data_IF_679899601236
#
_entry.id   IF_679899601236
#
_cell.length_a   1.000
_cell.length_b   1.000
_cell.length_c   1.000
_cell.angle_alpha   90.00
_cell.angle_beta   90.00
_cell.angle_gamma   90.00
#
_symmetry.space_group_name_H-M   'P 1'
#
loop_
_entity.id
_entity.type
_entity.pdbx_description
1 polymer ?
#
# COMPACT_ATOMS: atom_id res chain seq x y z
N UNK A 1 8.29 2.23 -11.68
CA UNK A 1 7.12 1.51 -11.19
C UNK A 1 5.81 2.44 -11.53
N UNK A 2 6.03 3.74 -11.17
CA UNK A 2 5.24 4.66 -10.87
C UNK A 2 4.14 4.72 -11.98
N UNK A 3 4.82 4.70 -13.19
CA UNK A 3 4.38 4.78 -14.56
C UNK A 3 3.08 3.44 -14.92
N UNK A 4 3.37 2.49 -14.13
CA UNK A 4 2.07 1.32 -14.55
C UNK A 4 0.87 1.90 -13.86
N UNK A 5 0.93 2.41 -12.71
CA UNK A 5 -0.18 2.88 -12.12
C UNK A 5 -0.47 4.20 -12.32
N UNK A 6 0.03 5.01 -13.10
CA UNK A 6 0.15 6.61 -13.35
C UNK A 6 -1.54 7.10 -13.74
N UNK A 7 -2.17 7.84 -12.80
CA UNK A 7 -2.88 7.93 -13.09
C UNK A 7 -4.69 6.93 -12.39
N UNK A 8 -4.04 5.86 -11.87
CA UNK A 8 -4.86 4.85 -11.49
C UNK A 8 -4.97 4.73 -10.49
N UNK A 9 -6.22 4.03 -9.69
CA UNK A 9 -6.31 4.10 -8.51
C UNK A 9 -6.34 2.22 -8.02
N UNK A 10 -5.00 2.35 -6.72
CA UNK A 10 -4.93 0.67 -6.15
C UNK A 10 -5.50 0.92 -4.55
N UNK A 11 -6.80 0.14 -4.37
CA UNK A 11 -7.32 -0.21 -3.08
C UNK A 11 -6.51 -0.97 -2.38
N UNK A 12 -6.47 -0.43 -0.84
CA UNK A 12 -6.26 -1.56 0.06
C UNK A 12 -7.25 -2.20 0.51
N UNK A 13 -6.88 -3.50 0.79
CA UNK A 13 -7.53 -4.15 1.17
C UNK A 13 -8.06 -4.38 2.56
N UNK A 14 -8.11 -2.91 3.34
CA UNK A 14 -8.38 -2.83 4.84
C UNK A 14 -9.41 -2.58 4.73
N UNK A 15 -9.85 -2.33 5.68
CA UNK A 15 -11.19 -2.38 6.58
C UNK A 15 -12.22 -1.09 5.68
N UNK A 16 -11.87 -0.14 5.46
CA UNK A 16 -11.55 1.25 4.84
C UNK A 16 -11.41 1.60 3.67
N UNK A 17 -11.13 0.48 3.16
CA UNK A 17 -10.53 0.15 1.69
C UNK A 17 -10.16 1.33 1.10
N UNK A 18 -8.87 1.89 1.61
CA UNK A 18 -7.64 2.94 1.38
C UNK A 18 -7.59 3.27 -0.11
N UNK A 19 -8.23 4.40 -0.88
CA UNK A 19 -8.22 4.29 -2.35
C UNK A 19 -6.97 5.11 -2.18
N UNK A 20 -5.58 5.01 -2.84
CA UNK A 20 -3.94 5.58 -3.45
C UNK A 20 -4.77 5.83 -4.88
N UNK A 21 -5.65 7.22 -4.56
CA UNK A 21 -6.02 7.72 -5.39
C UNK A 21 -4.67 8.52 -6.42
N UNK A 22 -3.62 9.26 -5.78
CA UNK A 22 -2.22 9.96 -6.01
C UNK A 22 -1.49 9.31 -6.05
N UNK A 23 -0.88 9.55 -7.35
CA UNK A 23 0.42 8.80 -7.97
C UNK A 23 1.77 8.92 -7.12
N UNK A 24 1.51 9.91 -5.99
CA UNK A 24 2.82 10.10 -4.79
C UNK A 24 2.06 8.56 -3.87
N UNK A 25 1.00 8.57 -3.64
CA UNK A 25 0.96 7.84 -2.76
C UNK A 25 1.14 6.22 -3.28
N UNK A 26 0.86 5.81 -4.18
CA UNK A 26 1.44 4.65 -4.77
C UNK A 26 3.00 4.76 -5.36
N UNK A 27 3.27 5.75 -5.16
CA UNK A 27 4.80 5.68 -5.58
C UNK A 27 4.96 4.91 -4.23
N UNK A 28 4.85 6.10 -2.76
CA UNK A 28 5.63 5.90 -1.79
C UNK A 28 5.41 3.71 -1.16
N UNK A 29 4.28 3.67 -1.34
CA UNK A 29 4.47 2.13 -1.56
C UNK A 29 4.70 1.07 -1.92
N UNK A 30 4.97 1.32 -3.84
CA UNK A 30 5.61 0.37 -4.53
C UNK A 30 7.07 0.86 -4.68
N UNK A 31 7.88 2.16 -4.31
CA UNK A 31 8.99 2.44 -4.33
C UNK A 31 10.20 1.57 -3.44
N UNK A 32 11.15 1.19 -3.86
CA UNK A 32 12.33 0.26 -3.70
C UNK A 32 11.64 -1.04 -3.16
N UNK A 33 10.65 -1.29 -3.78
CA UNK A 33 10.20 -2.95 -3.49
C UNK A 33 9.38 -3.90 -4.99
N UNK A 34 9.67 -5.12 -4.27
CA UNK A 34 9.17 -6.02 -5.45
C UNK A 34 7.63 -5.77 -5.97
N UNK A 35 6.90 -5.93 -6.84
CA UNK A 35 6.12 -5.55 -6.99
C UNK A 35 5.57 -7.40 -7.63
N UNK A 36 4.02 -8.16 -7.13
CA UNK A 36 3.75 -9.26 -7.66
C UNK A 36 2.70 -8.86 -8.03
N UNK A 37 2.57 -8.62 -9.41
CA UNK A 37 0.91 -8.66 -9.56
C UNK A 37 0.36 -10.02 -9.97
N UNK A 38 -0.41 -10.46 -8.81
CA UNK A 38 -1.50 -11.24 -8.99
C UNK A 38 -2.58 -11.52 -9.35
N UNK A 39 -2.50 -12.25 -10.94
CA UNK A 39 -3.47 -12.79 -11.90
C UNK A 39 -4.86 -13.82 -10.85
N UNK A 40 -5.47 -13.53 -10.32
CA UNK A 40 -6.77 -14.45 -10.31
C UNK A 40 -8.25 -14.82 -10.35
N UNK A 41 -9.01 -15.56 -10.33
CA UNK A 41 -10.29 -15.67 -10.43
C UNK A 41 -10.92 -16.32 -9.69
N UNK A 42 -11.67 -16.01 -8.48
CA UNK A 42 -12.36 -16.71 -7.37
C UNK A 42 -13.19 -17.89 -7.76
N UNK A 43 -13.67 -17.83 -9.16
CA UNK A 43 -14.37 -18.65 -9.92
C UNK A 43 -13.10 -19.93 -10.25
N UNK A 44 -12.34 -19.79 -10.02
CA UNK A 44 -10.86 -21.02 -10.51
C UNK A 44 -10.68 -21.65 -9.45
N UNK A 45 -10.47 -22.92 -9.91
CA UNK A 45 -10.54 -23.69 -8.94
C UNK A 45 -8.57 -24.27 -8.61
N UNK A 46 -8.18 -23.60 -9.95
CA UNK A 46 -6.34 -23.70 -9.38
C UNK A 46 -6.48 -22.18 -8.79
N UNK A 47 -6.69 -21.41 -8.93
CA UNK A 47 -6.13 -19.65 -8.28
C UNK A 47 -7.17 -20.38 -6.89
N UNK A 48 -8.00 -20.69 -6.34
CA UNK A 48 -8.21 -21.27 -4.52
C UNK A 48 -6.96 -22.18 -4.01
N UNK A 49 -6.73 -23.17 -5.04
CA UNK A 49 -6.05 -24.04 -4.09
C UNK A 49 -4.32 -23.46 -4.30
N UNK A 50 -4.15 -22.14 -4.89
CA UNK A 50 -2.56 -21.56 -4.93
C UNK A 50 -2.95 -20.26 -3.88
N UNK A 51 -4.10 -19.94 -3.53
CA UNK A 51 -4.50 -18.78 -2.45
C UNK A 51 -3.33 -19.12 -1.24
N UNK A 52 -3.59 -20.10 -0.21
CA UNK A 52 -2.95 -20.48 0.86
C UNK A 52 -1.72 -20.89 0.31
N UNK A 53 -1.25 -20.98 -0.19
CA UNK A 53 0.60 -21.14 -0.88
C UNK A 53 0.71 -19.73 -0.59
N UNK A 54 0.15 -18.73 -1.99
CA UNK A 54 0.57 -17.18 -1.75
C UNK A 54 0.29 -16.67 -0.64
N UNK A 55 -0.68 -16.29 0.16
CA UNK A 55 -0.87 -16.00 1.69
C UNK A 55 0.22 -16.65 2.63
N UNK A 56 0.48 -17.94 2.77
CA UNK A 56 1.58 -17.95 3.74
C UNK A 56 3.09 -17.72 3.35
N UNK A 57 3.00 -17.57 1.97
CA UNK A 57 4.28 -16.98 1.34
C UNK A 57 4.42 -15.20 1.89
N UNK A 58 3.23 -14.79 1.12
CA UNK A 58 3.20 -13.35 2.05
C UNK A 58 3.32 -12.85 3.02
N UNK A 59 2.54 -13.54 4.25
CA UNK A 59 2.78 -13.95 5.58
C UNK A 59 4.40 -14.16 6.15
N UNK A 60 5.12 -15.06 5.79
CA UNK A 60 6.19 -15.85 6.26
C UNK A 60 7.36 -14.29 5.60
N UNK A 61 7.21 -13.26 4.54
CA UNK A 61 8.19 -12.38 4.09
C UNK A 61 7.19 -11.06 4.60
N UNK A 62 6.30 -10.77 5.33
CA UNK A 62 5.69 -9.70 5.80
C UNK A 62 5.08 -9.48 7.34
N UNK A 63 5.83 -10.65 7.72
CA UNK A 63 4.98 -10.85 8.95
C UNK A 63 6.28 -10.65 10.19
N UNK A 64 6.55 -9.44 10.92
CA UNK A 64 8.07 -9.33 11.91
C UNK A 64 8.04 -10.86 12.71
N UNK A 65 6.93 -11.80 13.38
CA UNK A 65 7.26 -12.95 13.57
C UNK A 65 8.29 -13.43 12.95
N UNK A 66 8.52 -13.82 11.78
CA UNK A 66 9.22 -14.54 10.97
C UNK A 66 10.06 -13.38 9.88
N UNK A 67 10.20 -12.75 9.88
CA UNK A 67 11.24 -11.76 9.83
C UNK A 67 11.45 -10.54 10.61
N UNK A 68 13.03 -10.64 10.56
CA UNK A 68 13.13 -8.84 11.89
C UNK A 68 12.89 -8.01 10.89
N UNK A 69 12.30 -7.57 9.62
CA UNK A 69 12.29 -6.50 8.77
C UNK A 69 10.97 -6.80 7.72
N UNK A 70 9.87 -6.42 8.27
CA UNK A 70 9.41 -6.28 6.55
C UNK A 70 9.56 -6.89 4.97
N UNK A 71 9.53 -7.47 4.82
CA UNK A 71 9.77 -7.31 3.26
C UNK A 71 9.19 -6.36 2.30
N UNK A 72 10.62 -6.02 1.59
CA UNK A 72 10.30 -4.92 0.38
C UNK A 72 9.53 -5.36 -0.40
N UNK A 73 8.53 -6.01 -0.40
CA UNK A 73 7.23 -6.89 -1.42
C UNK A 73 5.71 -5.76 -0.83
N UNK A 74 5.82 -5.60 -2.65
CA UNK A 74 4.36 -5.43 -2.40
C UNK A 74 3.49 -6.22 -3.23
N UNK A 75 2.21 -6.29 -3.21
CA UNK A 75 1.38 -7.48 -3.96
C UNK A 75 0.12 -7.11 -4.11
N UNK A 76 -0.24 -6.72 -5.67
CA UNK A 76 -1.31 -6.36 -6.09
C UNK A 76 -2.15 -7.31 -6.70
N UNK A 77 -3.39 -7.89 -6.24
CA UNK A 77 -4.39 -8.44 -6.60
C UNK A 77 -5.30 -7.68 -7.89
N UNK A 78 -4.91 -8.96 -9.34
CA UNK A 78 -5.65 -8.66 -10.53
C UNK A 78 -6.66 -9.02 -10.58
N UNK A 79 -8.08 -8.87 -10.10
CA UNK A 79 -8.75 -9.87 -10.85
C UNK A 79 -8.75 -9.85 -11.88
N UNK A 80 -9.50 -11.36 -12.41
CA UNK A 80 -10.21 -11.67 -13.54
C UNK A 80 -11.08 -12.14 -13.31
N UNK A 81 -12.30 -11.95 -12.56
CA UNK A 81 -13.20 -12.13 -12.29
C UNK A 81 -14.12 -11.90 -13.13
N UNK A 82 -15.30 -12.58 -13.31
CA UNK A 82 -16.40 -12.24 -14.27
C UNK A 82 -17.55 -11.12 -13.34
N UNK A 83 -17.47 -11.14 -12.19
CA UNK A 83 -18.58 -10.02 -11.40
C UNK A 83 -17.69 -9.67 -10.17
N UNK A 84 -18.18 -8.56 -9.97
CA UNK A 84 -17.38 -7.49 -8.47
C UNK A 84 -17.64 -8.45 -7.37
N UNK A 85 -18.98 -8.99 -7.30
CA UNK A 85 -19.00 -9.71 -6.13
C UNK A 85 -18.02 -10.87 -5.72
N UNK A 86 -17.99 -11.55 -6.87
CA UNK A 86 -16.56 -12.86 -7.17
C UNK A 86 -15.33 -12.08 -6.46
N UNK A 87 -15.24 -10.98 -7.02
CA UNK A 87 -13.77 -10.08 -6.78
C UNK A 87 -13.96 -9.68 -4.82
N UNK A 88 -14.60 -9.40 -4.58
CA UNK A 88 -14.96 -9.35 -3.18
C UNK A 88 -15.50 -10.12 -2.03
N UNK A 89 -15.80 -11.43 -2.75
CA UNK A 89 -16.04 -12.34 -1.64
C UNK A 89 -14.38 -13.38 -1.66
N UNK A 90 -13.67 -12.88 -2.75
CA UNK A 90 -12.22 -13.36 -2.50
C UNK A 90 -11.35 -12.64 -1.78
N UNK A 91 -11.48 -11.08 -1.86
CA UNK A 91 -10.51 -10.13 -0.91
C UNK A 91 -10.82 -10.25 0.04
N UNK A 92 -11.96 -10.56 0.52
CA UNK A 92 -12.78 -10.69 2.04
C UNK A 92 -11.72 -11.57 2.78
N UNK A 93 -11.00 -13.06 2.32
CA UNK A 93 -10.62 -13.62 2.90
C UNK A 93 -8.87 -13.30 3.01
N UNK A 94 -8.29 -12.96 2.36
CA UNK A 94 -6.99 -12.06 2.09
C UNK A 94 -6.53 -11.03 3.11
N UNK A 95 -4.95 -10.98 3.17
CA UNK A 95 -4.78 -10.00 3.99
C UNK A 95 -4.67 -8.83 3.64
N UNK A 96 -4.74 -7.60 4.60
CA UNK A 96 -5.09 -6.24 4.74
C UNK A 96 -4.28 -5.34 4.08
N UNK A 97 -2.80 -6.29 3.98
CA UNK A 97 -1.61 -5.60 3.78
C UNK A 97 -1.61 -5.77 1.70
N UNK A 98 -2.86 -6.39 1.19
CA UNK A 98 -2.79 -6.59 0.07
C UNK A 98 -3.33 -5.44 -0.81
N UNK A 99 -3.04 -5.07 -1.71
CA UNK A 99 -3.51 -4.11 -2.44
C UNK A 99 -4.25 -4.96 -3.66
N UNK A 100 -5.08 -3.94 -4.35
CA UNK A 100 -6.06 -4.64 -5.49
C UNK A 100 -6.69 -3.22 -6.89
N UNK A 101 -6.82 -3.63 -7.65
CA UNK A 101 -7.44 -2.61 -8.64
C UNK A 101 -9.03 -2.53 -8.78
N UNK A 102 -9.64 -1.54 -8.34
CA UNK A 102 -11.00 -1.78 -8.89
C UNK A 102 -11.25 -2.73 -9.97
N UNK A 103 -12.61 -3.02 -10.11
CA UNK A 103 -12.96 -4.03 -10.62
C UNK A 103 -13.36 -3.58 -12.15
N UNK A 104 -14.06 -2.25 -11.97
CA UNK A 104 -14.27 -1.81 -13.28
C UNK A 104 -13.02 -1.15 -14.18
N UNK A 105 -11.67 -1.05 -13.23
CA UNK A 105 -10.77 -0.16 -14.02
C UNK A 105 -10.16 -1.44 -14.93
N UNK A 106 -10.07 -0.77 -16.40
CA UNK A 106 -9.90 -1.07 -17.56
C UNK A 106 -7.77 -1.62 -17.25
N UNK A 107 -7.41 -1.09 -16.70
CA UNK A 107 -6.42 -1.58 -16.44
C UNK A 107 -6.32 -3.10 -16.08
N UNK A 108 -7.00 -3.93 -15.43
CA UNK A 108 -7.23 -5.85 -15.61
C UNK A 108 -6.81 -6.05 -16.89
N UNK A 109 -7.09 -5.10 -17.68
CA UNK A 109 -7.38 -5.91 -18.93
C UNK A 109 -5.82 -5.54 -20.03
N UNK A 110 -5.53 -4.28 -19.19
CA UNK A 110 -3.99 -4.03 -20.33
C UNK A 110 -2.91 -4.76 -20.07
N UNK A 111 -2.84 -4.74 -17.95
CA UNK A 111 -2.00 -5.54 -17.84
C UNK A 111 -1.75 -7.10 -18.12
N UNK A 112 -3.21 -7.70 -18.20
CA UNK A 112 -3.20 -9.09 -18.66
C UNK A 112 -2.93 -9.81 -19.96
N UNK A 113 -3.19 -8.13 -21.34
CA UNK A 113 -2.61 -8.47 -22.36
C UNK A 113 -1.07 -7.75 -22.43
N UNK A 114 -0.66 -6.78 -21.25
CA UNK A 114 0.91 -6.66 -21.49
C UNK A 114 1.91 -7.71 -21.41
N UNK A 115 1.51 -8.52 -20.08
CA UNK A 115 2.14 -9.47 -19.63
C UNK A 115 1.97 -10.97 -20.33
N UNK A 116 0.55 -11.07 -21.22
CA UNK A 116 0.59 -11.92 -22.11
C UNK A 116 0.35 -13.61 -20.82
N UNK A 117 -0.94 -12.79 -19.85
CA UNK A 117 -1.50 -13.96 -18.81
C UNK A 117 -2.04 -14.97 -19.94
N UNK A 118 -1.78 -16.58 -20.22
CA UNK A 118 -2.24 -16.89 -20.63
C UNK A 118 -2.99 -17.92 -20.09
N UNK A 119 -2.71 -18.03 -18.89
CA UNK A 119 -2.84 -19.27 -17.67
C UNK A 119 -3.16 -18.62 -16.10
N UNK A 120 -4.39 -19.25 -15.58
CA UNK A 120 -4.36 -18.91 -14.30
C UNK A 120 -4.14 -19.76 -13.54
N UNK A 121 -3.48 -19.74 -12.17
CA UNK A 121 -3.09 -18.50 -11.33
C UNK A 121 -1.84 -18.37 -12.16
N UNK A 122 -1.44 -16.65 -12.02
CA UNK A 122 0.02 -16.09 -12.79
C UNK A 122 0.25 -15.41 -11.96
N UNK A 123 1.43 -15.03 -11.51
CA UNK A 123 2.17 -14.04 -10.66
C UNK A 123 3.36 -13.72 -11.54
N UNK A 124 2.91 -12.04 -11.76
CA UNK A 124 4.23 -11.25 -12.46
C UNK A 124 5.32 -10.53 -11.42
N UNK A 125 6.72 -10.90 -11.61
CA UNK A 125 6.88 -9.92 -10.49
C UNK A 125 7.69 -8.82 -11.34
N UNK A 126 7.78 -7.96 -10.64
CA UNK A 126 8.70 -6.69 -11.28
C UNK A 126 9.22 -6.05 -10.50
N UNK A 127 10.39 -5.69 -10.84
CA UNK A 127 11.60 -5.10 -10.30
C UNK A 127 10.71 -3.58 -9.91
N UNK A 128 12.04 -2.83 -8.83
CA UNK A 128 11.66 -1.23 -8.30
C UNK A 128 11.01 -0.17 -9.66
N UNK A 129 11.83 -0.55 -10.80
CA UNK A 129 11.79 0.12 -12.37
C UNK A 129 10.89 -0.27 -12.98
N UNK A 130 10.24 -1.20 -12.75
CA UNK A 130 8.72 -1.61 -13.42
C UNK A 130 9.67 -2.72 -14.79
N UNK A 131 10.45 -2.95 -14.77
CA UNK A 131 10.57 -3.87 -15.45
C UNK A 131 10.35 -5.66 -15.19
N UNK A 132 10.00 -6.86 -16.11
CA UNK A 132 9.76 -8.14 -15.38
C UNK A 132 11.00 -8.20 -15.20
N UNK A 133 11.12 -9.24 -14.15
CA UNK A 133 11.55 -9.52 -13.76
C UNK A 133 11.68 -11.91 -13.85
N UNK A 134 9.91 -12.10 -13.51
CA UNK A 134 9.47 -13.26 -13.99
C UNK A 134 8.13 -13.29 -14.39
N UNK A 135 7.88 -14.05 -15.14
CA UNK A 135 6.43 -14.27 -15.83
C UNK A 135 5.94 -15.01 -14.87
N UNK A 136 7.05 -16.21 -14.37
CA UNK A 136 6.08 -17.77 -14.21
C UNK A 136 6.34 -17.49 -12.29
N UNK A 137 6.29 -16.64 -11.69
CA UNK A 137 6.56 -16.43 -10.35
C UNK A 137 5.69 -17.01 -9.20
N UNK A 138 4.58 -17.70 -9.98
CA UNK A 138 3.48 -18.47 -9.76
C UNK A 138 3.96 -19.99 -9.40
N UNK A 139 4.77 -20.37 -10.34
CA UNK A 139 5.55 -21.76 -10.15
C UNK A 139 6.79 -22.01 -9.20
N UNK A 140 7.55 -20.40 -9.22
CA UNK A 140 8.77 -20.47 -8.57
C UNK A 140 8.38 -20.28 -7.36
N UNK A 141 7.15 -19.71 -6.92
CA UNK A 141 6.24 -19.68 -5.54
C UNK A 141 6.47 -21.24 -5.26
N UNK A 142 5.49 -21.73 -5.59
CA UNK A 142 5.05 -23.14 -5.45
C UNK A 142 6.32 -24.27 -5.34
N UNK A 143 7.67 -24.16 -6.00
CA UNK A 143 8.56 -24.78 -6.22
C UNK A 143 9.95 -24.47 -5.55
N UNK A 144 9.75 -23.48 -4.58
CA UNK A 144 11.19 -23.25 -4.42
C UNK A 144 9.93 -22.05 -2.53
N UNK A 145 9.12 -21.94 -2.60
CA UNK A 145 8.55 -21.28 -1.60
C UNK A 145 8.99 -19.90 -0.85
N UNK A 146 9.71 -19.60 0.11
CA UNK A 146 10.17 -18.16 0.29
C UNK A 146 11.69 -18.01 -0.33
N UNK A 147 11.84 -19.79 -0.60
CA UNK A 147 13.50 -19.27 -1.23
C UNK A 147 13.35 -18.22 -2.39
N UNK A 148 13.04 -18.25 -3.33
CA UNK A 148 12.12 -17.75 -5.10
C UNK A 148 12.55 -15.98 -4.40
N UNK A 149 12.35 -15.47 -3.00
CA UNK A 149 11.94 -13.83 -2.81
C UNK A 149 13.51 -13.61 -2.68
N UNK A 150 14.40 -14.19 -1.93
CA UNK A 150 16.10 -13.72 -2.13
C UNK A 150 16.25 -14.02 -3.37
N UNK A 151 16.32 -14.95 -3.98
CA UNK A 151 16.30 -14.57 -5.48
C UNK A 151 16.02 -13.49 -6.74
N UNK A 152 14.79 -12.79 -6.06
CA UNK A 152 14.71 -12.30 -6.89
C UNK A 152 14.87 -10.86 -6.15
N UNK A 153 15.09 -10.89 -5.09
CA UNK A 153 16.02 -9.89 -4.14
C UNK A 153 17.14 -9.58 -4.91
N UNK A 154 18.35 -10.43 -4.86
CA UNK A 154 19.55 -10.46 -5.85
C UNK A 154 19.02 -10.04 -7.50
N UNK A 155 18.52 -10.65 -7.84
CA UNK A 155 18.21 -10.57 -9.50
C UNK A 155 17.90 -8.72 -10.05
N UNK A 156 17.26 -8.72 -9.02
CA UNK A 156 16.24 -7.36 -9.17
C UNK A 156 17.25 -6.13 -8.65
N UNK A 157 18.91 -6.54 -7.71
CA UNK A 157 19.43 -5.57 -7.49
C UNK A 157 18.89 -4.51 -6.31
N UNK A 158 18.01 -5.53 -6.01
CA UNK A 158 17.27 -4.31 -4.81
C UNK A 158 18.43 -3.87 -3.47
N UNK A 159 18.96 -2.74 -3.59
CA UNK A 159 20.06 -2.88 -3.04
C UNK A 159 18.55 -2.49 -1.68
N UNK A 160 19.64 -3.30 -0.82
CA UNK A 160 18.73 -3.18 1.08
C UNK A 160 19.54 -1.90 1.35
N UNK A 161 18.64 -0.75 1.60
CA UNK A 161 19.14 0.98 1.60
C UNK A 161 19.22 0.68 3.00
N UNK A 162 19.15 -0.66 3.81
CA UNK A 162 19.33 -0.99 5.55
C UNK A 162 20.75 -0.44 5.79
N UNK A 163 21.62 0.20 4.92
CA UNK A 163 22.90 0.58 5.85
C UNK A 163 21.82 1.95 7.00
N UNK A 164 21.43 1.61 6.49
CA UNK A 164 20.48 3.06 7.96
C UNK A 164 20.22 2.17 8.72
N UNK A 165 20.41 2.38 9.90
CA UNK A 165 20.02 1.70 11.45
C UNK A 165 18.53 1.93 11.59
N UNK A 166 17.18 0.93 11.52
CA UNK A 166 16.32 1.48 11.75
C UNK A 166 15.69 2.71 12.97
N UNK A 167 16.02 3.46 12.38
CA UNK A 167 15.65 5.15 12.62
C UNK A 167 14.47 5.24 11.47
N UNK A 168 13.35 5.46 12.13
CA UNK A 168 12.00 5.53 11.39
C UNK A 168 11.15 4.77 10.89
N UNK A 169 11.09 3.63 11.55
CA UNK A 169 9.59 2.85 11.23
C UNK A 169 8.79 3.09 12.88
N UNK A 170 9.42 4.89 13.38
CA UNK A 170 8.38 5.33 14.17
C UNK A 170 7.17 6.15 13.57
N UNK A 171 7.01 5.62 12.50
CA UNK A 171 5.51 6.54 11.55
C UNK A 171 4.12 5.43 11.67
N UNK A 172 4.37 4.42 12.40
CA UNK A 172 3.17 3.74 13.34
C UNK A 172 3.70 3.65 14.43
N UNK A 173 4.29 4.93 15.51
CA UNK A 173 4.02 4.67 16.48
C UNK A 173 2.07 4.48 16.99
N UNK A 174 1.75 3.62 17.84
CA UNK A 174 0.36 3.38 18.27
C UNK A 174 -0.09 4.53 18.43
N UNK A 175 -1.09 5.33 18.12
CA UNK A 175 -2.06 6.26 18.27
C UNK A 175 -2.08 5.83 19.26
N UNK A 176 -1.43 7.13 20.46
CA UNK A 176 -1.70 6.83 21.96
C UNK A 176 -3.52 6.77 22.31
N UNK A 177 -3.71 5.77 22.79
CA UNK A 177 -5.20 5.84 23.88
C UNK A 177 -5.53 6.88 24.28
N UNK A 178 -4.86 7.98 24.33
CA UNK A 178 -4.98 9.16 24.93
C UNK A 178 -5.33 10.65 23.38
N UNK A 179 -4.79 9.64 22.64
CA UNK A 179 -4.79 10.73 21.33
C UNK A 179 -6.52 11.55 20.80
N UNK A 180 -7.23 10.60 21.26
CA UNK A 180 -8.68 10.82 21.03
C UNK A 180 -9.05 11.88 21.95
N UNK A 181 -8.25 11.65 23.16
CA UNK A 181 -8.69 12.97 24.35
C UNK A 181 -8.14 13.96 24.81
N UNK A 182 -6.50 13.94 23.83
CA UNK A 182 -6.22 15.19 23.34
C UNK A 182 -6.82 15.81 22.36
N UNK A 183 -7.59 14.90 21.01
CA UNK A 183 -7.96 16.11 20.68
C UNK A 183 -9.36 16.77 20.56
N UNK A 184 -10.16 16.29 21.79
CA UNK A 184 -11.13 16.67 22.43
C UNK A 184 -10.88 18.13 23.04
N UNK A 185 -9.45 17.57 24.27
CA UNK A 185 -8.77 18.52 25.28
C UNK A 185 -8.25 20.13 24.33
N UNK A 186 -7.57 20.00 23.38
CA UNK A 186 -6.69 20.62 22.36
C UNK A 186 -7.65 20.90 20.83
N UNK A 187 -8.79 21.18 20.86
CA UNK A 187 -9.38 21.25 19.43
C UNK A 187 -9.29 23.16 19.27
N UNK A 188 -8.45 23.06 19.00
CA UNK A 188 -8.01 24.12 18.37
C UNK A 188 -9.07 24.59 17.72
N UNK A 189 -10.12 25.59 18.00
CA UNK A 189 -11.34 26.62 17.34
C UNK A 189 -11.01 27.04 15.53
N UNK A 190 -11.02 26.83 14.94
CA UNK A 190 -10.64 27.50 13.47
C UNK A 190 -10.86 29.04 13.56
N UNK A 191 -10.12 29.35 14.04
CA UNK A 191 -10.56 31.41 13.85
C UNK A 191 -10.55 31.65 12.32
N UNK A 192 -12.28 32.04 12.55
CA UNK A 192 -13.06 32.76 11.58
C UNK A 192 -12.43 33.01 10.65
N UNK A 193 -11.57 32.92 9.27
CA UNK A 193 -11.34 33.93 8.63
C UNK A 193 -12.18 33.88 7.66
N UNK A 194 -12.44 35.22 7.76
CA UNK A 194 -13.36 36.03 7.09
C UNK A 194 -14.16 37.39 7.46
N UNK A 195 -14.11 38.62 7.53
CA UNK A 195 -14.86 39.51 7.09
C UNK A 195 -14.68 40.77 7.69
N UNK A 196 -13.70 41.58 7.34
CA UNK A 196 -14.43 43.11 7.04
C UNK A 196 -15.20 44.46 8.35
N UNK A 197 -13.47 44.89 9.00
CA UNK A 197 -13.39 46.34 8.14
C UNK A 197 -14.27 47.06 8.61
N UNK A 198 -13.75 48.45 9.37
CA UNK A 198 -13.07 49.00 10.08
C UNK A 198 -13.83 50.35 10.41
N UNK A 199 -13.34 50.21 11.85
CA UNK A 199 -14.27 51.79 12.79
C UNK A 199 -13.99 51.05 14.18
N UNK A 200 -13.24 52.58 15.18
CA UNK A 200 -12.38 53.65 15.21
C UNK A 200 -12.78 54.00 16.19
N UNK A 201 -11.22 54.48 17.09
CA UNK A 201 -11.44 55.70 17.98
C UNK A 201 -11.17 55.18 19.37
N UNK A 202 -10.18 55.98 20.09
CA UNK A 202 -9.97 56.36 20.92
C UNK A 202 -9.21 55.02 22.03
N UNK A 203 -8.22 55.21 22.20
CA UNK A 203 -7.41 56.42 22.99
C UNK A 203 -7.73 56.62 24.33
N UNK A 204 -6.70 56.59 25.75
CA UNK A 204 -6.34 56.79 26.59
C UNK A 204 -5.25 55.91 26.74
N UNK A 205 -4.12 57.40 26.84
CA UNK A 205 -2.63 56.86 27.66
C UNK A 205 -2.93 57.65 29.20
N UNK A 206 -1.94 56.43 29.95
CA UNK A 206 -2.49 56.80 31.61
C UNK A 206 -1.21 55.58 32.40
N UNK A 207 0.01 55.87 32.33
CA UNK A 207 0.95 56.73 33.02
C UNK A 207 1.04 56.40 34.48
N UNK A 208 2.33 55.41 34.73
CA UNK A 208 3.30 55.61 36.13
C UNK A 208 2.77 55.02 37.25
N UNK A 209 4.06 54.32 37.68
CA UNK A 209 4.45 54.37 39.15
C UNK A 209 3.55 52.94 39.93
N UNK A 210 4.98 52.46 40.12
CA UNK A 210 5.25 51.68 41.02
C UNK A 210 6.35 50.39 41.09
N UNK A 211 7.54 51.21 41.10
CA UNK A 211 8.60 50.41 41.38
C UNK A 211 8.61 51.16 42.94
N UNK A 212 8.52 49.95 44.21
CA UNK A 212 9.33 49.46 45.08
C UNK A 212 8.83 48.01 45.73
#
# INVERSE_FOLDING_TARGET
>A
MASLFSGRILIRNNSDQDELDTEAEVSRRLENRLVLLFFGAGACPQCQAFVPILKDFFVRLTDEFYVLRAAQLALVYVSQDSTEEQQDLFLKDMPKKWLFLPFEDDLRRDLGRQFSVERLPAVVVLKPDGDVLTRDGADEIQRLGTACFANWQEAAEVLDRNFQLPEDLEDQEPRSLTECLRRHKYRVEKAARGGRDPGGGGGEEGGAGGLF
#
